data_IF_829440085553
#
_entry.id   IF_829440085553
#
_cell.length_a   1.000
_cell.length_b   1.000
_cell.length_c   1.000
_cell.angle_alpha   90.00
_cell.angle_beta   90.00
_cell.angle_gamma   90.00
#
_symmetry.space_group_name_H-M   'P 1'
#
loop_
_entity.id
_entity.type
_entity.pdbx_description
1 polymer ?
#
# COMPACT_ATOMS: atom_id res chain seq x y z
N UNK A 1 5.72 3.62 -21.28
CA UNK A 1 6.61 5.08 -21.43
C UNK A 1 6.58 4.79 -19.61
N UNK A 2 7.87 4.43 -19.34
CA UNK A 2 8.55 4.54 -17.31
C UNK A 2 8.44 6.06 -17.21
N UNK A 3 7.80 6.21 -16.70
CA UNK A 3 7.66 7.38 -15.75
C UNK A 3 9.11 7.45 -15.18
N UNK A 4 9.81 7.92 -14.85
CA UNK A 4 11.14 8.21 -13.90
C UNK A 4 10.11 8.39 -12.60
N UNK A 5 10.06 7.55 -11.53
CA UNK A 5 9.39 8.10 -9.92
C UNK A 5 10.83 9.36 -9.96
N UNK A 6 10.13 10.33 -9.82
CA UNK A 6 10.92 11.32 -9.50
C UNK A 6 11.18 10.42 -7.84
N UNK A 7 12.78 10.92 -8.06
CA UNK A 7 13.34 10.22 -6.94
C UNK A 7 12.86 10.82 -5.35
N UNK A 8 12.29 11.50 -5.06
CA UNK A 8 11.28 12.22 -3.95
C UNK A 8 9.89 11.80 -3.67
N UNK A 9 9.01 11.35 -4.43
CA UNK A 9 7.74 10.83 -4.88
C UNK A 9 7.60 9.16 -4.19
N UNK A 10 7.00 8.74 -3.13
CA UNK A 10 7.08 7.49 -2.64
C UNK A 10 5.44 7.06 -2.60
N UNK A 11 5.09 6.01 -3.69
CA UNK A 11 3.51 5.64 -3.43
C UNK A 11 3.17 4.79 -2.43
N UNK A 12 2.10 5.48 -1.62
CA UNK A 12 1.88 4.47 -0.10
C UNK A 12 0.33 4.42 -0.36
N UNK A 13 -0.26 3.44 -0.38
CA UNK A 13 -1.66 2.63 -0.64
C UNK A 13 -1.71 2.81 0.78
N UNK A 14 -2.91 3.15 1.29
CA UNK A 14 -3.66 2.90 2.44
C UNK A 14 -4.91 2.35 1.90
N UNK A 15 -5.35 0.83 2.70
CA UNK A 15 -6.92 0.31 2.71
C UNK A 15 -7.71 1.48 3.16
N UNK A 16 -9.02 0.93 2.85
CA UNK A 16 -10.12 1.76 3.46
C UNK A 16 -11.31 1.78 4.58
N UNK A 17 -10.48 -0.16 5.20
CA UNK A 17 -10.38 -0.04 6.55
C UNK A 17 -9.80 0.78 8.14
N UNK A 18 -8.49 1.31 7.37
CA UNK A 18 -7.87 2.32 7.94
C UNK A 18 -8.36 3.33 8.57
N UNK A 19 -9.31 4.26 7.57
CA UNK A 19 -10.11 5.60 7.85
C UNK A 19 -11.91 4.95 8.62
N UNK A 20 -12.06 3.67 8.40
CA UNK A 20 -13.25 3.53 9.38
C UNK A 20 -13.16 3.71 10.71
N UNK A 21 -11.55 2.78 10.94
CA UNK A 21 -11.45 3.03 12.31
C UNK A 21 -10.11 3.49 12.84
N UNK A 22 -9.71 4.22 11.85
CA UNK A 22 -8.43 5.55 12.93
C UNK A 22 -7.89 6.48 12.20
N UNK A 23 -8.46 6.53 11.04
CA UNK A 23 -7.80 7.63 9.77
C UNK A 23 -8.83 8.84 10.17
N UNK A 24 -8.25 10.07 9.84
CA UNK A 24 -9.44 11.19 9.63
C UNK A 24 -9.01 11.52 7.98
N UNK A 25 -9.92 11.79 7.43
CA UNK A 25 -9.71 12.14 5.92
C UNK A 25 -8.55 13.15 5.97
N UNK A 26 -7.34 12.57 4.94
CA UNK A 26 -6.23 13.25 4.44
C UNK A 26 -6.68 13.97 3.14
N UNK A 27 -5.93 15.61 3.16
CA UNK A 27 -5.85 16.65 2.49
C UNK A 27 -4.84 16.63 1.52
N UNK A 28 -4.63 17.46 0.29
CA UNK A 28 -3.31 17.67 0.24
C UNK A 28 -2.92 18.61 0.61
N UNK A 29 -1.19 18.54 0.58
CA UNK A 29 -0.91 19.10 1.34
C UNK A 29 -0.29 18.80 2.98
N UNK A 30 -1.26 17.89 3.66
CA UNK A 30 -0.66 17.64 4.69
C UNK A 30 0.63 17.01 5.01
N UNK A 31 1.16 16.98 6.32
CA UNK A 31 1.97 16.16 6.27
C UNK A 31 1.57 15.00 7.08
N UNK A 32 2.52 13.37 6.45
CA UNK A 32 1.79 12.04 6.84
C UNK A 32 2.94 11.81 7.22
N UNK A 33 2.48 10.58 7.97
CA UNK A 33 4.12 9.40 8.53
C UNK A 33 3.22 8.50 8.24
N UNK A 34 3.50 7.34 7.79
CA UNK A 34 3.30 6.28 7.38
C UNK A 34 4.29 4.72 7.86
N UNK A 35 4.18 3.96 8.30
CA UNK A 35 5.36 2.48 8.38
C UNK A 35 4.77 2.16 7.27
N UNK A 36 5.71 1.59 6.83
CA UNK A 36 5.86 0.64 5.14
C UNK A 36 5.32 -1.15 5.20
N UNK A 37 4.68 -1.52 4.82
CA UNK A 37 4.86 -2.90 4.20
C UNK A 37 5.14 -2.96 2.79
N UNK A 38 5.63 -3.94 2.42
CA UNK A 38 5.89 -4.51 1.16
C UNK A 38 5.10 -5.55 1.00
N UNK A 39 3.99 -5.18 -0.19
CA UNK A 39 3.00 -6.33 -0.42
C UNK A 39 3.23 -7.28 -1.99
N UNK A 40 3.67 -8.15 -2.53
CA UNK A 40 4.30 -8.75 -3.81
C UNK A 40 2.79 -8.91 -4.44
N UNK A 41 2.35 -8.34 -5.23
CA UNK A 41 1.31 -8.87 -6.54
C UNK A 41 0.21 -7.67 -5.98
N UNK A 42 0.53 -6.55 -5.11
CA UNK A 42 -0.65 -6.10 -4.76
C UNK A 42 -0.82 -5.01 -6.04
N UNK A 43 -1.96 -4.47 -6.05
CA UNK A 43 -2.51 -3.29 -7.30
C UNK A 43 -2.56 -1.75 -6.57
N UNK A 44 -1.99 -0.61 -7.35
CA UNK A 44 -1.38 -0.84 -8.37
C UNK A 44 0.19 -1.12 -8.16
N UNK A 45 0.60 -1.79 -9.18
CA UNK A 45 2.27 -2.13 -8.86
C UNK A 45 2.96 -0.66 -9.56
N UNK A 46 4.06 -0.89 -8.48
CA UNK A 46 4.57 -0.03 -8.58
C UNK A 46 6.31 -1.08 -8.46
N UNK A 47 7.29 -1.10 -9.25
CA UNK A 47 8.59 -1.58 -9.30
C UNK A 47 9.61 -0.95 -8.79
N UNK A 48 10.60 -1.79 -7.59
CA UNK A 48 11.33 -1.19 -6.76
C UNK A 48 12.74 -2.36 -6.91
N UNK A 49 14.20 -1.66 -6.54
CA UNK A 49 15.32 -2.44 -5.86
C UNK A 49 15.45 -2.14 -5.00
N UNK A 50 15.13 -3.34 -3.61
CA UNK A 50 15.59 -3.40 -2.72
C UNK A 50 16.71 -4.31 -2.34
N UNK A 51 17.33 -3.81 -1.26
CA UNK A 51 18.67 -4.81 -0.67
C UNK A 51 17.58 -5.33 0.41
N UNK A 52 17.31 -6.75 0.64
CA UNK A 52 16.70 -7.73 1.54
C UNK A 52 17.58 -8.15 2.69
N UNK A 53 17.56 -7.30 3.65
CA UNK A 53 18.01 -7.99 5.25
C UNK A 53 16.89 -8.70 5.81
N UNK A 54 17.25 -10.03 6.92
CA UNK A 54 16.75 -10.87 7.54
C UNK A 54 17.18 -10.36 9.27
N UNK A 55 15.80 -9.83 9.22
CA UNK A 55 16.02 -9.47 11.11
C UNK A 55 15.17 -10.31 11.83
N UNK A 56 15.46 -10.47 13.51
CA UNK A 56 14.46 -10.99 14.46
C UNK A 56 12.55 -11.26 14.00
N UNK A 57 12.28 -10.39 13.58
CA UNK A 57 10.84 -9.80 13.33
C UNK A 57 10.49 -10.14 11.75
N UNK A 58 11.13 -10.65 10.76
CA UNK A 58 10.93 -10.72 9.72
C UNK A 58 12.03 -9.98 8.30
N UNK A 59 11.98 -10.08 6.86
CA UNK A 59 13.01 -9.31 6.42
C UNK A 59 12.46 -8.11 6.19
N UNK A 60 13.36 -7.34 6.40
CA UNK A 60 13.86 -5.99 6.12
C UNK A 60 14.26 -5.45 4.88
N UNK A 61 13.38 -4.11 4.27
CA UNK A 61 13.50 -3.93 2.68
C UNK A 61 14.37 -2.61 2.69
N UNK A 62 15.63 -2.72 2.33
CA UNK A 62 15.78 -0.97 2.35
C UNK A 62 15.90 -0.72 0.47
N UNK A 63 15.63 0.65 0.14
CA UNK A 63 15.76 1.16 -1.08
C UNK A 63 14.82 2.15 -1.13
N UNK A 64 15.55 3.54 -2.14
CA UNK A 64 14.53 4.46 -2.78
C UNK A 64 14.36 5.40 -1.63
N UNK A 65 15.06 5.54 -0.48
CA UNK A 65 15.04 6.45 0.84
C UNK A 65 14.13 5.55 2.07
N UNK A 66 13.66 4.59 1.28
CA UNK A 66 12.63 3.81 2.59
C UNK A 66 12.73 2.90 3.10
N UNK A 67 12.45 2.57 4.44
CA UNK A 67 12.58 0.79 4.61
C UNK A 67 11.11 0.22 4.81
N UNK A 68 10.88 -0.45 4.13
CA UNK A 68 9.77 -1.36 4.12
C UNK A 68 10.17 -3.07 5.24
N UNK A 69 8.58 -3.12 5.72
CA UNK A 69 8.95 -4.83 6.22
C UNK A 69 8.19 -5.64 5.03
N UNK A 70 8.79 -6.59 4.62
CA UNK A 70 8.41 -7.76 4.15
C UNK A 70 6.65 -8.23 4.56
N UNK A 71 5.45 -8.00 4.12
CA UNK A 71 4.04 -8.58 4.97
C UNK A 71 3.77 -9.31 3.58
N UNK A 72 3.63 -10.36 3.33
CA UNK A 72 2.88 -11.46 2.47
C UNK A 72 2.41 -12.99 2.85
N UNK A 73 1.68 -13.47 3.46
CA UNK A 73 1.43 -14.66 3.95
C UNK A 73 1.01 -15.52 2.68
N UNK A 74 0.75 -15.40 1.57
CA UNK A 74 1.01 -16.02 0.49
C UNK A 74 2.20 -15.92 -0.20
N UNK A 75 3.10 -15.29 -0.35
CA UNK A 75 4.47 -15.61 -0.82
C UNK A 75 5.42 -15.41 0.13
N UNK A 76 6.57 -16.49 -0.09
CA UNK A 76 7.78 -16.84 0.69
C UNK A 76 8.47 -15.63 1.01
N UNK A 77 8.93 -15.59 2.06
CA UNK A 77 10.09 -14.07 2.58
C UNK A 77 11.24 -14.34 1.24
N UNK A 78 11.58 -13.15 0.99
CA UNK A 78 12.46 -12.80 0.00
C UNK A 78 13.76 -13.72 0.34
N UNK A 79 15.09 -14.43 0.13
CA UNK A 79 16.52 -14.28 0.02
C UNK A 79 16.95 -13.23 0.63
N UNK A 80 18.17 -12.89 1.39
CA UNK A 80 18.93 -11.76 1.45
C UNK A 80 19.19 -11.00 0.50
N UNK A 81 19.79 -10.10 0.22
CA UNK A 81 20.87 -9.35 -0.94
C UNK A 81 19.73 -8.18 -1.68
N UNK A 82 20.47 -7.87 -2.69
CA UNK A 82 20.39 -6.73 -3.74
C UNK A 82 19.07 -7.62 -5.09
N UNK A 83 17.33 -6.84 -4.83
CA UNK A 83 16.89 -7.83 -6.23
C UNK A 83 15.70 -6.54 -6.52
N UNK A 84 15.21 -6.35 -7.99
CA UNK A 84 14.33 -5.96 -7.85
C UNK A 84 12.69 -6.93 -7.63
N UNK A 85 12.12 -6.31 -7.15
CA UNK A 85 10.54 -6.94 -6.95
C UNK A 85 9.51 -5.62 -7.57
N UNK A 86 8.33 -6.60 -7.69
CA UNK A 86 7.23 -5.62 -8.10
C UNK A 86 5.98 -5.76 -6.83
N UNK A 87 5.11 -4.70 -6.41
CA UNK A 87 4.55 -4.84 -5.62
C UNK A 87 3.95 -3.44 -5.34
N UNK A 88 3.57 -3.54 -3.88
CA UNK A 88 2.80 -2.71 -3.09
C UNK A 88 3.04 -2.12 -2.27
N UNK A 89 3.86 -0.86 -1.79
CA UNK A 89 3.71 -0.13 -0.52
C UNK A 89 2.46 0.01 0.03
N UNK A 90 2.15 -0.77 1.15
CA UNK A 90 0.94 -0.29 2.08
C UNK A 90 1.23 0.19 3.22
N UNK A 91 0.73 1.34 2.97
CA UNK A 91 0.80 2.07 4.86
C UNK A 91 -0.42 1.74 5.78
N UNK A 92 0.52 1.87 6.97
CA UNK A 92 -0.73 1.54 7.97
C UNK A 92 -0.85 2.53 9.33
N UNK A 93 -2.15 2.96 9.67
CA UNK A 93 -2.06 3.72 10.93
C UNK A 93 -2.76 2.72 12.46
N UNK A 94 -2.29 1.32 11.93
CA UNK A 94 -3.25 0.43 12.67
C UNK A 94 -1.99 -0.32 13.97
N UNK A 95 -0.91 -0.22 13.25
CA UNK A 95 0.39 -0.97 13.59
C UNK A 95 1.06 -0.04 14.59
N UNK A 96 1.25 -0.49 15.99
CA UNK A 96 2.64 -0.01 16.72
C UNK A 96 3.48 0.28 15.64
N UNK A 97 4.70 0.99 16.19
CA UNK A 97 5.47 0.88 15.50
C UNK A 97 6.78 -0.56 15.18
N UNK A 98 6.97 -0.56 14.14
CA UNK A 98 7.23 -2.13 14.04
C UNK A 98 9.02 -1.96 14.12
N UNK A 99 9.51 -2.56 15.05
CA UNK A 99 10.81 -2.92 15.32
C UNK A 99 11.79 -2.90 14.62
N UNK A 100 12.45 -1.61 14.32
CA UNK A 100 13.91 -1.51 13.48
C UNK A 100 13.16 -1.13 12.14
N UNK A 101 12.26 -0.04 12.07
CA UNK A 101 11.51 -0.14 10.48
C UNK A 101 11.02 1.27 11.04
N UNK A 102 11.92 2.33 10.53
CA UNK A 102 11.39 3.70 10.69
C UNK A 102 10.28 4.41 9.82
N UNK A 103 9.35 5.23 10.16
CA UNK A 103 8.65 6.08 9.17
C UNK A 103 8.59 6.33 7.90
N UNK A 104 8.27 6.59 7.33
CA UNK A 104 8.16 7.04 5.97
C UNK A 104 7.46 8.53 6.31
N UNK A 105 8.41 9.77 6.63
CA UNK A 105 7.66 11.09 6.64
C UNK A 105 7.75 12.18 4.87
N UNK A 106 6.48 12.72 4.91
CA UNK A 106 7.06 13.70 3.81
C UNK A 106 5.08 14.23 3.39
N UNK A 107 5.22 15.01 2.83
CA UNK A 107 3.84 15.94 2.47
C UNK A 107 2.87 15.31 1.07
N UNK A 108 1.66 15.43 1.63
CA UNK A 108 0.98 14.43 0.54
C UNK A 108 0.53 15.53 -0.79
N UNK A 109 1.41 15.29 -1.91
CA UNK A 109 1.51 15.68 -2.94
C UNK A 109 -0.07 15.39 -3.85
N UNK A 110 -0.14 14.48 -4.19
CA UNK A 110 -1.50 13.96 -4.78
C UNK A 110 -2.49 12.62 -3.87
N UNK A 111 -3.45 12.79 -3.86
CA UNK A 111 -4.29 11.69 -3.64
C UNK A 111 -5.22 10.80 -4.55
N UNK A 112 -5.35 9.64 -4.62
CA UNK A 112 -5.93 8.86 -5.84
C UNK A 112 -6.50 7.76 -4.91
N UNK A 113 -8.26 7.61 -5.31
CA UNK A 113 -9.32 6.89 -4.15
C UNK A 113 -9.03 5.87 -5.30
N UNK A 114 -8.51 4.62 -4.77
CA UNK A 114 -8.98 3.21 -5.60
C UNK A 114 -10.28 2.91 -5.64
N UNK A 115 -10.48 2.32 -6.58
CA UNK A 115 -11.39 1.34 -6.89
C UNK A 115 -11.60 0.28 -7.74
N UNK A 116 -11.51 -1.20 -7.05
CA UNK A 116 -11.36 -2.25 -7.53
C UNK A 116 -12.79 -2.85 -7.98
N UNK A 117 -12.30 -3.98 -8.72
CA UNK A 117 -13.80 -5.07 -9.76
C UNK A 117 -13.87 -5.96 -8.06
N UNK A 118 -14.85 -6.08 -7.80
CA UNK A 118 -14.45 -7.33 -6.88
C UNK A 118 -15.37 -8.75 -7.22
N UNK A 119 -14.61 -9.77 -7.05
CA UNK A 119 -15.70 -11.00 -7.26
C UNK A 119 -15.46 -11.82 -5.72
N UNK A 120 -16.44 -12.94 -5.89
CA UNK A 120 -16.53 -13.51 -4.69
C UNK A 120 -15.33 -14.74 -4.89
N UNK A 121 -14.73 -15.47 -4.52
CA UNK A 121 -13.71 -16.24 -4.76
C UNK A 121 -13.97 -17.51 -3.38
N UNK A 122 -13.47 -18.75 -4.09
CA UNK A 122 -13.72 -20.04 -2.81
C UNK A 122 -12.38 -20.21 -2.25
N UNK A 123 -12.14 -20.19 -0.98
CA UNK A 123 -11.13 -20.41 -0.44
C UNK A 123 -10.82 -21.17 0.86
N UNK A 124 -10.14 -21.62 1.16
CA UNK A 124 -10.02 -22.44 2.16
C UNK A 124 -11.65 -23.40 3.02
N UNK A 125 -11.96 -23.42 1.31
CA UNK A 125 -13.79 -23.91 1.92
C UNK A 125 -14.61 -22.80 2.97
N UNK A 126 -14.54 -21.48 2.12
CA UNK A 126 -15.16 -20.52 2.94
C UNK A 126 -15.61 -19.49 1.63
N UNK A 127 -16.09 -18.84 0.98
CA UNK A 127 -16.55 -17.50 0.08
C UNK A 127 -15.80 -16.50 0.45
N UNK A 128 -15.26 -15.73 -0.11
CA UNK A 128 -14.14 -14.20 0.29
C UNK A 128 -14.16 -13.31 -1.14
N UNK A 129 -14.44 -12.36 -0.85
CA UNK A 129 -14.29 -11.22 -1.39
C UNK A 129 -13.04 -11.06 -2.26
N UNK A 130 -12.49 -11.16 -3.17
CA UNK A 130 -11.34 -10.87 -3.83
C UNK A 130 -10.91 -9.93 -5.07
N UNK A 131 -9.96 -8.94 -5.16
CA UNK A 131 -10.39 -7.83 -5.83
C UNK A 131 -9.91 -8.95 -7.60
N UNK A 132 -10.07 -8.58 -8.25
CA UNK A 132 -9.83 -8.97 -10.29
C UNK A 132 -8.97 -8.10 -10.35
N UNK A 133 -7.64 -9.59 -10.81
CA UNK A 133 -6.60 -8.70 -11.28
C UNK A 133 -6.56 -7.48 -12.18
N UNK A 134 -6.03 -6.75 -12.81
CA UNK A 134 -6.18 -5.29 -13.37
C UNK A 134 -7.44 -4.31 -13.56
N UNK A 135 -7.97 -4.39 -12.37
CA UNK A 135 -9.10 -3.88 -12.30
C UNK A 135 -8.86 -2.54 -11.74
N UNK A 136 -8.13 -1.76 -11.48
CA UNK A 136 -7.84 -0.93 -10.08
C UNK A 136 -7.93 0.20 -11.29
N UNK A 137 -8.94 1.44 -11.17
CA UNK A 137 -9.21 2.42 -11.35
C UNK A 137 -8.85 3.58 -10.38
N UNK A 138 -8.14 4.44 -10.56
CA UNK A 138 -7.28 5.59 -9.68
C UNK A 138 -8.08 6.69 -10.02
N UNK A 139 -8.84 7.54 -9.32
CA UNK A 139 -9.62 8.65 -9.44
C UNK A 139 -8.59 10.06 -8.53
N UNK A 140 -8.67 10.81 -8.90
CA UNK A 140 -7.98 12.25 -8.57
C UNK A 140 -8.57 12.71 -7.59
N UNK A 141 -8.25 13.27 -6.16
CA UNK A 141 -9.26 13.89 -5.52
C UNK A 141 -8.50 14.94 -4.41
N UNK A 142 -8.79 16.14 -4.15
CA UNK A 142 -8.12 16.95 -2.89
C UNK A 142 -8.03 16.34 -1.88
N UNK A 143 -8.80 15.43 -1.49
CA UNK A 143 -9.56 15.25 0.09
C UNK A 143 -9.84 13.25 -0.10
N UNK A 144 -9.58 12.82 0.88
CA UNK A 144 -9.84 11.23 0.53
C UNK A 144 -11.54 11.50 1.65
N UNK A 145 -12.28 10.62 1.16
CA UNK A 145 -13.90 10.40 1.99
C UNK A 145 -13.41 9.97 3.08
N UNK A 146 -14.42 11.01 4.15
CA UNK A 146 -14.99 10.53 5.43
C UNK A 146 -14.99 8.99 5.83
N UNK A 147 -15.60 8.62 4.36
CA UNK A 147 -16.34 7.14 4.77
C UNK A 147 -15.98 6.16 3.09
N UNK A 148 -15.30 5.21 2.80
CA UNK A 148 -15.42 4.52 1.43
C UNK A 148 -16.86 3.79 1.22
N UNK A 149 -16.98 3.74 0.12
CA UNK A 149 -18.11 3.57 -0.36
C UNK A 149 -17.97 1.80 -0.45
N UNK A 150 -18.04 0.64 0.23
CA UNK A 150 -17.94 -0.56 0.38
C UNK A 150 -19.01 -1.22 -0.09
N UNK A 151 -19.39 -1.88 -1.39
CA UNK A 151 -20.57 -2.95 -1.31
C UNK A 151 -19.56 -4.21 -0.59
N UNK A 152 -20.81 -4.68 0.63
CA UNK A 152 -20.58 -6.19 1.30
C UNK A 152 -20.42 -7.29 0.19
N UNK A 153 -19.99 -7.11 -0.77
CA UNK A 153 -20.34 -7.82 -2.17
C UNK A 153 -19.94 -7.74 -3.47
N UNK A 154 -19.88 -8.87 -4.12
CA UNK A 154 -19.08 -8.30 -5.13
C UNK A 154 -19.60 -7.33 -6.48
N UNK A 155 -18.84 -6.04 -7.14
CA UNK A 155 -19.17 -5.12 -7.79
C UNK A 155 -17.88 -4.67 -7.75
N UNK A 156 -17.90 -3.25 -8.09
CA UNK A 156 -16.90 -2.44 -8.37
C UNK A 156 -17.07 -1.24 -7.07
N UNK A 157 -16.25 -1.45 -5.96
CA UNK A 157 -15.83 -0.93 -4.48
C UNK A 157 -14.79 0.08 -4.23
N UNK A 158 -15.00 0.84 -3.75
CA UNK A 158 -13.83 1.58 -3.04
C UNK A 158 -12.94 0.80 -2.12
N UNK A 159 -11.60 1.35 -2.46
CA UNK A 159 -10.95 -0.21 -1.30
C UNK A 159 -9.83 0.51 -0.90
N UNK A 160 -9.78 1.99 -1.02
CA UNK A 160 -8.61 2.91 -0.14
C UNK A 160 -8.47 3.73 -0.85
N UNK A 161 -6.88 4.45 -0.71
CA UNK A 161 -6.24 5.66 -1.65
C UNK A 161 -4.87 5.13 -1.81
N UNK A 162 -4.61 6.03 -2.58
CA UNK A 162 -2.96 5.84 -3.51
C UNK A 162 -2.50 7.37 -3.01
N UNK A 163 -1.56 7.15 -1.94
CA UNK A 163 -0.94 8.86 -1.85
C UNK A 163 0.36 8.72 -2.24
N UNK A 164 0.76 9.92 -2.91
CA UNK A 164 2.44 10.25 -3.76
C UNK A 164 2.55 11.28 -2.47
N UNK A 165 3.36 10.61 -1.21
CA UNK A 165 4.37 11.51 -0.52
C UNK A 165 5.29 11.99 -1.27
N UNK A 166 5.82 13.12 -1.01
CA UNK A 166 6.73 13.87 -1.38
C UNK A 166 7.74 13.49 0.22
N UNK A 167 9.16 13.32 -0.23
CA UNK A 167 9.89 12.86 1.28
C UNK A 167 11.29 13.83 1.06
#
# INVERSE_FOLDING_TARGET
>A
MSTRLDDRVVEVRVADWEFECCLRPIVLRQFCRWWLTFCPGGEPVAHYVWTVRETTTGPRLDGHRVVARWWCPRHPAPRPGTRPMSGVLSGTAHCAEPDGIPAVMGRVRRLRVISEQLRWETRDGGDVVAAVPGSVVLTDVARTPDRYDLSAGPGRSQTGVLIDLET
#
